data_IF_197761505665
#
_entry.id   IF_197761505665
#
_cell.length_a   1.000
_cell.length_b   1.000
_cell.length_c   1.000
_cell.angle_alpha   90.00
_cell.angle_beta   90.00
_cell.angle_gamma   90.00
#
_symmetry.space_group_name_H-M   'P 1'
#
loop_
_entity.id
_entity.type
_entity.pdbx_description
1 polymer ?
#
# COMPACT_ATOMS: atom_id res chain seq x y z
N UNK A 1 -4.95 14.34 -13.04
CA UNK A 1 -3.92 14.55 -11.91
C UNK A 1 -2.79 15.58 -12.43
N UNK A 2 -2.01 15.78 -13.14
CA UNK A 2 -1.25 16.65 -13.77
C UNK A 2 -2.38 18.41 -14.13
N UNK A 3 -3.26 18.50 -14.67
CA UNK A 3 -4.00 19.44 -14.87
C UNK A 3 -4.43 20.03 -13.44
N UNK A 4 -4.98 18.83 -12.72
CA UNK A 4 -5.09 19.62 -11.30
C UNK A 4 -3.96 20.25 -10.23
N UNK A 5 -3.13 20.00 -10.20
CA UNK A 5 -1.82 20.50 -9.70
C UNK A 5 -1.52 21.57 -10.39
N UNK A 6 -1.60 21.78 -11.50
CA UNK A 6 -0.94 22.93 -12.49
C UNK A 6 -2.04 24.03 -11.80
N UNK A 7 -3.57 23.75 -12.26
CA UNK A 7 -5.08 24.91 -11.89
C UNK A 7 -4.83 24.98 -10.62
N UNK A 8 -4.51 24.39 -9.72
CA UNK A 8 -4.13 24.62 -7.54
C UNK A 8 -3.26 25.49 -8.33
N UNK A 9 -2.11 25.63 -8.21
CA UNK A 9 -0.82 26.35 -8.51
C UNK A 9 -1.38 28.00 -9.43
N UNK A 10 -1.97 27.27 -10.05
CA UNK A 10 -1.78 28.74 -10.84
C UNK A 10 -3.74 29.53 -10.22
N UNK A 11 -4.30 28.75 -9.64
CA UNK A 11 -5.72 29.90 -9.17
C UNK A 11 -6.20 29.60 -8.04
N UNK A 12 -5.36 28.77 -7.09
CA UNK A 12 -6.26 28.46 -5.91
C UNK A 12 -5.05 28.08 -4.72
N UNK A 13 -4.00 28.16 -4.98
CA UNK A 13 -2.85 28.28 -4.38
C UNK A 13 -2.46 29.15 -2.58
N UNK A 14 -3.08 28.27 -1.59
CA UNK A 14 -3.13 29.52 -0.59
C UNK A 14 -3.06 28.60 0.97
N UNK A 15 -2.43 29.42 2.08
CA UNK A 15 -2.86 28.40 3.53
C UNK A 15 -4.26 27.84 3.47
N UNK A 16 -4.40 26.90 3.86
CA UNK A 16 -5.38 25.99 4.07
C UNK A 16 -6.10 26.09 6.50
N UNK A 17 -7.12 26.50 6.31
CA UNK A 17 -7.37 26.66 7.48
C UNK A 17 -6.93 27.88 8.34
N UNK A 18 -6.14 29.15 8.24
CA UNK A 18 -5.64 30.41 8.63
C UNK A 18 -5.73 31.23 7.93
N UNK A 19 -6.22 31.48 6.88
CA UNK A 19 -6.26 32.55 6.11
C UNK A 19 -8.15 33.34 6.14
N UNK A 20 -8.09 34.62 6.70
CA UNK A 20 -9.45 35.00 6.32
C UNK A 20 -10.19 35.92 5.56
N UNK A 21 -9.49 35.21 3.98
CA UNK A 21 -9.75 35.79 2.91
C UNK A 21 -10.32 34.56 1.83
N UNK A 22 -10.76 34.53 0.77
CA UNK A 22 -11.94 33.64 0.10
C UNK A 22 -10.84 32.70 -0.71
N UNK A 23 -9.72 33.03 -0.88
CA UNK A 23 -8.63 32.21 -1.42
C UNK A 23 -7.97 30.63 -0.59
N UNK A 24 -7.65 31.18 0.60
CA UNK A 24 -8.35 30.62 1.89
C UNK A 24 -8.80 29.51 2.08
N UNK A 25 -10.43 30.03 2.14
CA UNK A 25 -11.49 29.12 2.26
C UNK A 25 -11.69 28.48 1.31
N UNK A 26 -11.59 28.72 0.30
CA UNK A 26 -11.44 28.04 -1.44
C UNK A 26 -10.40 26.61 -1.14
N UNK A 27 -9.12 26.96 -0.68
CA UNK A 27 -7.89 26.02 -0.51
C UNK A 27 -8.59 24.86 -0.10
N UNK A 28 -8.99 25.29 1.08
CA UNK A 28 -9.34 24.53 2.39
C UNK A 28 -10.98 23.38 2.02
N UNK A 29 -11.69 24.12 1.50
CA UNK A 29 -12.73 23.51 1.07
C UNK A 29 -12.47 22.25 0.13
N UNK A 30 -11.49 22.76 -0.82
CA UNK A 30 -10.72 21.67 -2.12
C UNK A 30 -9.89 20.36 -1.04
N UNK A 31 -9.12 20.95 0.15
CA UNK A 31 -8.69 20.20 0.65
C UNK A 31 -9.79 18.66 1.71
N UNK A 32 -10.37 19.61 2.75
CA UNK A 32 -10.84 18.85 2.90
C UNK A 32 -12.41 18.00 2.11
N UNK A 33 -12.75 18.85 1.12
CA UNK A 33 -13.40 17.87 0.00
C UNK A 33 -12.59 16.54 -0.90
N UNK A 34 -11.46 16.37 -0.42
CA UNK A 34 -10.99 15.39 -0.73
C UNK A 34 -10.70 14.30 0.06
N UNK A 35 -10.86 14.43 1.50
CA UNK A 35 -10.99 14.28 2.40
C UNK A 35 -11.90 12.89 2.26
N UNK A 36 -13.47 13.89 2.42
CA UNK A 36 -14.43 12.85 1.81
C UNK A 36 -13.76 11.98 0.56
N UNK A 37 -14.06 12.47 -0.29
CA UNK A 37 -13.92 11.67 -1.68
C UNK A 37 -12.36 10.54 -1.16
N UNK A 38 -11.82 10.62 -0.18
CA UNK A 38 -11.08 9.51 -0.14
C UNK A 38 -11.46 8.53 0.83
N UNK A 39 -12.95 8.95 2.00
CA UNK A 39 -13.24 8.26 2.55
C UNK A 39 -14.69 7.66 2.27
N UNK A 40 -15.26 7.96 1.22
CA UNK A 40 -16.20 7.28 0.25
C UNK A 40 -15.43 6.45 -0.57
N UNK A 41 -14.17 6.33 -1.21
CA UNK A 41 -13.68 5.57 -1.84
C UNK A 41 -13.10 4.15 -1.43
N UNK A 42 -12.88 4.52 -0.04
CA UNK A 42 -12.79 3.10 0.58
C UNK A 42 -13.52 2.72 1.32
N UNK A 43 -15.15 3.29 1.48
CA UNK A 43 -16.14 3.03 2.31
C UNK A 43 -15.90 3.25 3.65
N UNK A 44 -14.90 4.73 4.38
CA UNK A 44 -15.13 5.04 5.56
C UNK A 44 -15.24 6.70 5.71
N UNK A 45 -15.40 7.07 6.87
CA UNK A 45 -15.86 8.69 7.44
C UNK A 45 -14.92 9.48 7.03
N UNK A 46 -15.12 10.40 6.96
CA UNK A 46 -14.13 11.62 6.41
C UNK A 46 -13.18 11.87 7.90
N UNK A 47 -13.77 11.54 8.75
CA UNK A 47 -13.04 11.89 10.56
C UNK A 47 -12.21 10.64 11.01
N UNK A 48 -12.36 9.83 9.74
CA UNK A 48 -11.30 8.14 9.97
C UNK A 48 -10.26 8.30 9.09
N UNK A 49 -9.95 9.74 7.94
CA UNK A 49 -9.28 9.96 7.23
C UNK A 49 -8.02 11.02 7.67
N UNK A 50 -6.69 10.44 7.66
CA UNK A 50 -5.65 10.91 8.11
C UNK A 50 -4.90 10.81 7.13
N UNK A 51 -4.41 12.57 5.86
CA UNK A 51 -3.48 12.27 5.38
C UNK A 51 -1.74 12.34 5.77
N UNK A 52 -1.78 11.58 4.69
CA UNK A 52 -0.10 11.00 5.17
C UNK A 52 1.16 11.11 3.85
N UNK A 53 2.18 10.88 4.03
CA UNK A 53 3.16 11.38 2.89
C UNK A 53 3.37 9.58 2.13
N UNK A 54 2.74 8.60 2.72
CA UNK A 54 2.49 8.05 1.80
C UNK A 54 2.19 6.42 3.01
N UNK A 55 2.09 5.22 2.51
CA UNK A 55 1.52 3.86 2.79
C UNK A 55 2.50 3.74 4.22
N UNK A 56 4.09 3.81 3.85
CA UNK A 56 5.12 3.67 4.61
C UNK A 56 5.06 4.57 6.09
N UNK A 57 4.96 5.88 5.62
CA UNK A 57 4.45 6.85 6.93
C UNK A 57 3.00 6.83 7.53
N UNK A 58 2.00 6.31 7.13
CA UNK A 58 0.54 5.75 7.40
C UNK A 58 0.52 4.61 8.57
N UNK A 59 1.63 3.18 8.35
CA UNK A 59 1.88 2.28 9.15
C UNK A 59 2.79 2.57 9.96
N UNK A 60 3.78 3.51 9.94
CA UNK A 60 4.30 3.72 11.42
C UNK A 60 3.81 4.68 11.85
N UNK A 61 2.83 5.56 11.31
CA UNK A 61 2.14 6.59 12.38
C UNK A 61 0.98 5.42 13.51
N UNK A 62 0.41 4.44 13.11
CA UNK A 62 -0.62 3.15 13.82
C UNK A 62 0.66 2.27 14.31
N UNK A 63 1.69 2.14 14.19
CA UNK A 63 2.74 1.35 14.82
C UNK A 63 3.94 2.21 16.18
N UNK A 64 3.94 3.66 16.02
CA UNK A 64 4.77 4.06 16.56
C UNK A 64 3.35 5.10 17.81
N UNK A 65 2.46 5.25 16.75
CA UNK A 65 1.25 6.63 17.81
C UNK A 65 0.61 5.80 18.39
N UNK A 66 0.09 4.54 17.65
CA UNK A 66 -0.88 3.60 18.34
C UNK A 66 -0.27 2.29 19.45
N UNK A 67 0.17 1.63 18.51
CA UNK A 67 0.82 0.03 18.91
C UNK A 67 1.68 -0.08 19.85
N UNK A 68 2.78 0.86 19.78
CA UNK A 68 3.88 1.10 20.68
C UNK A 68 3.36 1.23 22.23
N UNK A 69 2.28 1.92 22.11
CA UNK A 69 1.67 2.38 23.47
C UNK A 69 1.02 1.39 24.30
N UNK A 70 0.13 0.12 23.43
CA UNK A 70 -0.63 -0.38 23.79
C UNK A 70 -0.03 -2.02 24.11
N UNK A 71 0.91 -2.03 22.95
CA UNK A 71 1.67 -3.57 23.29
C UNK A 71 2.76 -3.63 24.31
N UNK A 72 2.19 -4.72 24.91
CA UNK A 72 3.52 -5.49 26.14
C UNK A 72 4.12 -6.67 26.00
N UNK A 73 4.58 -7.00 26.71
CA UNK A 73 5.51 -8.21 26.99
C UNK A 73 4.79 -9.57 26.54
N UNK A 74 5.50 -10.02 25.73
CA UNK A 74 4.13 -11.38 25.27
C UNK A 74 3.24 -11.21 24.40
N UNK A 75 2.49 -10.25 24.14
CA UNK A 75 2.01 -9.99 23.19
C UNK A 75 2.17 -10.24 21.94
N UNK A 76 1.25 -11.09 20.81
CA UNK A 76 1.31 -11.01 19.24
C UNK A 76 1.06 -10.05 18.14
N UNK A 77 2.18 -9.94 17.21
CA UNK A 77 1.87 -9.75 16.24
C UNK A 77 1.52 -10.24 15.24
N UNK A 78 0.74 -10.80 14.54
CA UNK A 78 0.45 -11.91 13.52
C UNK A 78 0.92 -10.77 12.27
N UNK A 79 2.06 -11.54 11.68
CA UNK A 79 2.30 -10.95 9.91
C UNK A 79 2.51 -11.97 8.70
N UNK A 80 2.79 -12.14 8.07
CA UNK A 80 3.10 -12.87 6.80
C UNK A 80 4.72 -12.69 6.12
N UNK A 81 5.23 -13.83 5.92
CA UNK A 81 6.81 -13.61 4.67
C UNK A 81 6.41 -12.78 4.10
N UNK A 82 5.64 -12.57 3.27
CA UNK A 82 4.42 -11.96 2.33
C UNK A 82 4.89 -10.23 1.93
N UNK A 83 5.09 -10.27 3.54
CA UNK A 83 4.49 -8.80 3.41
C UNK A 83 5.87 -7.94 3.13
N UNK A 84 5.13 -6.43 2.31
CA UNK A 84 6.66 -5.10 2.51
C UNK A 84 7.25 -4.49 3.56
N UNK A 85 8.82 -4.15 2.99
CA UNK A 85 8.95 -4.04 4.14
C UNK A 85 8.64 -3.00 5.13
N UNK A 86 7.58 -2.04 4.63
CA UNK A 86 6.69 -0.86 4.97
C UNK A 86 5.64 -1.64 5.94
N UNK A 87 5.80 -3.03 6.16
CA UNK A 87 4.70 -3.52 6.61
C UNK A 87 5.07 -4.68 7.57
N UNK A 88 6.50 -4.79 7.85
CA UNK A 88 7.30 -5.49 8.24
C UNK A 88 8.21 -4.96 9.54
N UNK A 89 8.89 -4.16 9.06
CA UNK A 89 10.13 -3.12 10.02
C UNK A 89 9.70 -2.30 11.31
N UNK A 90 8.48 -1.61 10.66
CA UNK A 90 7.62 -0.82 11.96
C UNK A 90 7.17 -1.81 13.12
N UNK A 91 6.51 -3.09 12.72
CA UNK A 91 6.35 -3.95 13.32
C UNK A 91 7.63 -4.58 14.15
N UNK A 92 8.99 -4.96 13.65
CA UNK A 92 9.98 -5.51 14.11
C UNK A 92 10.57 -4.72 15.12
N UNK A 93 10.53 -3.24 15.22
CA UNK A 93 10.62 -2.46 16.21
C UNK A 93 9.87 -2.37 17.35
N UNK A 94 8.56 -2.16 16.86
CA UNK A 94 7.59 -1.98 17.83
C UNK A 94 7.90 -3.41 19.07
N UNK A 95 8.09 -4.76 18.17
CA UNK A 95 8.24 -5.57 18.90
C UNK A 95 9.25 -5.47 20.01
N UNK A 96 10.31 -5.09 19.55
CA UNK A 96 11.82 -4.79 19.78
C UNK A 96 11.51 -3.88 21.36
N UNK A 97 11.22 -2.76 21.16
CA UNK A 97 10.53 -2.10 22.13
C UNK A 97 9.43 -2.28 23.13
N UNK A 98 8.67 -2.92 23.26
CA UNK A 98 7.58 -3.27 23.32
C UNK A 98 7.96 -5.01 24.57
N UNK A 99 8.64 -5.67 23.89
CA UNK A 99 8.87 -7.28 24.30
C UNK A 99 7.47 -8.07 23.92
N UNK A 100 6.45 -7.87 22.75
CA UNK A 100 5.59 -7.96 21.98
C UNK A 100 6.67 -9.12 20.85
N UNK A 101 5.94 -10.41 20.39
CA UNK A 101 6.18 -11.22 19.58
C UNK A 101 5.67 -11.43 18.12
N UNK A 102 6.64 -11.78 16.83
CA UNK A 102 6.13 -11.18 15.49
C UNK A 102 5.88 -13.08 15.59
N UNK A 103 4.68 -13.41 14.84
CA UNK A 103 4.40 -14.32 14.58
C UNK A 103 3.88 -14.76 13.09
N UNK A 104 4.30 -15.26 12.14
CA UNK A 104 4.09 -15.02 11.23
C UNK A 104 3.15 -16.41 10.32
N UNK A 105 2.52 -16.23 9.69
CA UNK A 105 1.44 -16.95 9.24
C UNK A 105 1.46 -17.66 8.32
N UNK A 106 1.28 -19.23 7.85
CA UNK A 106 1.49 -19.77 7.33
C UNK A 106 0.81 -19.48 5.45
N UNK A 107 1.75 -19.49 4.65
CA UNK A 107 1.52 -19.29 3.48
C UNK A 107 1.01 -20.67 2.86
N UNK A 108 -0.03 -20.64 1.47
CA UNK A 108 0.26 -21.65 0.68
C UNK A 108 0.71 -21.35 -0.50
N UNK A 109 1.17 -22.42 -1.27
CA UNK A 109 1.95 -22.88 -2.49
C UNK A 109 1.51 -21.28 -3.87
N UNK A 110 0.78 -20.59 -3.48
CA UNK A 110 0.39 -19.50 -4.07
C UNK A 110 0.83 -18.06 -3.39
N UNK A 111 1.30 -18.66 -2.35
CA UNK A 111 1.71 -17.17 -1.70
C UNK A 111 0.45 -16.71 -0.52
N UNK A 112 -0.93 -17.03 -0.55
CA UNK A 112 -2.23 -16.64 -0.01
C UNK A 112 -1.64 -17.62 1.62
N UNK A 113 -2.66 -16.76 2.58
CA UNK A 113 -2.31 -17.43 4.08
C UNK A 113 -3.53 -18.56 3.85
N UNK A 114 -2.75 -19.65 4.34
CA UNK A 114 -3.92 -20.92 4.61
C UNK A 114 -4.57 -20.19 6.32
N UNK A 115 -5.41 -20.23 5.83
CA UNK A 115 -6.36 -19.83 6.66
C UNK A 115 -6.76 -21.20 8.11
N UNK A 116 -6.90 -22.34 7.77
CA UNK A 116 -6.69 -23.34 8.73
C UNK A 116 -5.43 -23.42 9.92
N UNK A 117 -4.50 -22.97 8.83
CA UNK A 117 -3.10 -23.07 9.71
C UNK A 117 -2.85 -21.88 10.80
N UNK A 118 -3.63 -20.45 9.87
CA UNK A 118 -3.11 -19.84 10.73
C UNK A 118 -4.09 -19.45 11.14
N UNK A 119 -5.20 -20.34 11.54
CA UNK A 119 -5.91 -20.42 12.88
C UNK A 119 -5.26 -21.02 13.88
N UNK A 120 -4.76 -22.31 13.86
CA UNK A 120 -3.67 -22.92 14.51
C UNK A 120 -2.55 -21.96 15.22
N UNK A 121 -2.28 -21.09 14.48
CA UNK A 121 -1.05 -20.20 14.83
C UNK A 121 -1.16 -19.07 15.71
N UNK A 122 -2.88 -18.14 15.28
CA UNK A 122 -3.15 -17.24 16.31
C UNK A 122 -3.58 -17.49 17.60
N UNK A 123 -2.74 -17.11 18.58
CA UNK A 123 -2.87 -17.30 20.12
C UNK A 123 -4.20 -16.31 20.69
N UNK A 124 -4.15 -16.34 22.13
CA UNK A 124 -5.41 -15.87 22.51
C UNK A 124 -4.30 -14.93 23.14
N UNK A 125 -2.96 -14.10 22.64
CA UNK A 125 -2.11 -12.98 22.71
C UNK A 125 -1.83 -12.05 21.89
N UNK A 126 -2.23 -12.83 20.63
CA UNK A 126 -3.29 -11.86 19.51
C UNK A 126 -3.30 -10.32 19.74
N UNK A 127 -2.98 -9.62 19.46
CA UNK A 127 -3.24 -7.82 19.48
C UNK A 127 -2.92 -7.43 18.22
N UNK A 128 -2.37 -7.56 17.27
CA UNK A 128 -2.49 -7.06 16.12
C UNK A 128 -2.19 -8.45 14.96
N UNK A 129 -3.13 -8.40 14.13
CA UNK A 129 -2.46 -8.76 12.33
C UNK A 129 -2.36 -7.49 11.61
N UNK A 130 -1.34 -7.66 11.19
CA UNK A 130 -0.86 -6.65 9.50
C UNK A 130 -0.66 -7.34 8.41
N UNK A 131 -1.37 -7.61 7.43
CA UNK A 131 -1.23 -7.61 6.18
C UNK A 131 -1.54 -6.78 5.07
N UNK A 132 -0.65 -7.10 4.23
CA UNK A 132 -1.26 -6.70 2.84
C UNK A 132 -2.74 -7.57 2.10
N UNK A 133 -3.30 -6.78 1.81
CA UNK A 133 -4.67 -7.33 0.71
C UNK A 133 -4.08 -7.75 -0.33
N UNK A 134 -3.16 -6.79 -1.63
CA UNK A 134 -2.64 -7.69 -2.49
C UNK A 134 -0.98 -7.36 -2.39
N UNK A 135 -0.54 -8.95 -2.18
CA UNK A 135 1.21 -8.97 -2.23
C UNK A 135 2.13 -8.22 -3.55
N UNK A 136 3.03 -7.36 -3.53
CA UNK A 136 3.41 -6.60 -4.08
C UNK A 136 4.90 -7.12 -5.19
N UNK A 137 4.92 -8.36 -4.81
CA UNK A 137 5.61 -9.68 -5.42
C UNK A 137 5.13 -10.48 -6.43
N UNK A 138 3.94 -11.53 -5.98
CA UNK A 138 3.27 -12.13 -6.59
C UNK A 138 1.38 -11.94 -7.08
N UNK A 139 0.91 -10.69 -6.72
CA UNK A 139 -0.33 -10.07 -6.91
C UNK A 139 -1.35 -10.73 -6.38
N UNK A 140 -0.64 -11.99 -5.56
CA UNK A 140 -1.77 -12.79 -4.72
C UNK A 140 -2.95 -11.57 -3.70
N UNK A 141 -4.53 -11.61 -3.88
CA UNK A 141 -5.07 -11.13 -3.10
C UNK A 141 -5.30 -12.28 -1.59
N UNK A 142 -4.93 -12.05 -0.57
CA UNK A 142 -5.32 -12.27 0.62
C UNK A 142 -6.45 -12.56 0.89
N UNK A 143 -6.93 -13.64 1.94
CA UNK A 143 -8.51 -13.53 2.44
C UNK A 143 -8.50 -12.39 3.68
N UNK A 144 -8.70 -11.32 3.75
CA UNK A 144 -8.69 -10.20 4.10
C UNK A 144 -9.68 -10.62 5.80
N UNK A 145 -10.82 -10.61 5.25
CA UNK A 145 -12.15 -10.75 5.92
C UNK A 145 -11.92 -11.79 6.47
N UNK A 146 -11.88 -12.60 6.14
CA UNK A 146 -11.49 -14.09 6.78
C UNK A 146 -10.39 -13.84 7.94
N UNK A 147 -9.63 -13.46 7.84
CA UNK A 147 -8.35 -13.27 8.52
C UNK A 147 -8.91 -12.37 9.38
N UNK A 148 -9.13 -11.07 9.02
CA UNK A 148 -10.01 -9.76 10.12
C UNK A 148 -10.61 -10.83 11.16
N UNK A 149 -11.72 -11.65 10.96
CA UNK A 149 -12.51 -12.24 11.59
C UNK A 149 -12.12 -13.28 12.43
N UNK A 150 -11.01 -14.19 12.24
CA UNK A 150 -10.16 -14.88 12.90
C UNK A 150 -9.53 -13.92 14.24
N UNK A 151 -9.04 -12.65 13.48
CA UNK A 151 -8.44 -12.39 14.81
C UNK A 151 -8.93 -11.41 15.88
N UNK A 152 -10.36 -10.97 15.14
CA UNK A 152 -11.17 -10.34 16.28
C UNK A 152 -11.83 -11.58 17.20
N UNK A 153 -11.96 -12.59 16.69
CA UNK A 153 -12.20 -13.37 17.71
C UNK A 153 -11.63 -13.90 18.89
N UNK A 154 -10.12 -13.34 18.74
CA UNK A 154 -9.11 -13.02 19.74
C UNK A 154 -9.03 -11.57 20.56
N UNK A 155 -9.72 -10.51 20.32
CA UNK A 155 -9.65 -9.57 20.60
C UNK A 155 -8.72 -8.63 19.96
N UNK A 156 -8.10 -8.82 18.74
CA UNK A 156 -7.09 -8.78 17.91
C UNK A 156 -7.49 -7.51 16.99
N UNK A 157 -6.40 -6.24 17.07
CA UNK A 157 -6.94 -5.29 16.25
C UNK A 157 -6.46 -5.80 14.69
N UNK A 158 -7.09 -5.16 13.54
CA UNK A 158 -6.47 -5.55 11.68
C UNK A 158 -6.04 -4.09 11.14
N UNK A 159 -4.90 -4.57 10.93
CA UNK A 159 -4.26 -3.00 9.72
C UNK A 159 -3.77 -3.94 8.75
N UNK A 160 -4.27 -3.36 7.71
CA UNK A 160 -4.49 -3.58 6.40
C UNK A 160 -3.42 -2.62 5.77
N UNK A 161 -2.38 -3.17 4.88
CA UNK A 161 -1.34 -2.79 3.82
C UNK A 161 -2.17 -2.89 2.71
N UNK A 162 -2.77 -1.51 1.69
CA UNK A 162 -3.98 -1.72 0.95
C UNK A 162 -3.28 -0.58 -0.39
N UNK A 163 -1.72 -0.76 -0.28
CA UNK A 163 -1.04 -0.13 -0.90
C UNK A 163 -1.04 -0.52 -2.90
N UNK A 164 -1.08 -2.18 -3.01
CA UNK A 164 -1.52 -2.66 -3.90
C UNK A 164 -2.92 -2.43 -4.22
N UNK A 165 -3.89 -2.55 -3.49
CA UNK A 165 -5.08 -2.87 -3.64
C UNK A 165 -6.18 -1.49 -3.98
N UNK A 166 -6.15 0.09 -3.06
CA UNK A 166 -6.69 0.75 -3.29
C UNK A 166 -6.64 0.90 -4.74
N UNK A 167 -5.88 1.49 -5.54
CA UNK A 167 -6.24 2.09 -7.07
C UNK A 167 -6.58 1.02 -8.14
N UNK A 168 -6.74 -0.98 -7.52
CA UNK A 168 -6.63 -1.91 -8.61
C UNK A 168 -7.50 -2.79 -8.63
N UNK A 169 -8.43 -2.48 -7.40
CA UNK A 169 -10.14 -3.26 -6.84
C UNK A 169 -10.89 -2.15 -5.79
N UNK A 170 -12.34 -2.56 -5.93
CA UNK A 170 -12.63 -2.30 -4.96
C UNK A 170 -12.31 -2.24 -3.50
N UNK A 171 -12.36 -1.24 -2.98
CA UNK A 171 -12.25 -1.55 -1.51
C UNK A 171 -13.26 -0.93 -0.55
N UNK A 172 -13.68 -1.53 0.62
CA UNK A 172 -14.78 -1.12 1.61
C UNK A 172 -14.03 -1.66 3.18
N UNK A 173 -13.55 -0.76 3.78
CA UNK A 173 -12.33 -1.02 5.01
C UNK A 173 -13.69 -1.54 6.07
N UNK A 174 -14.53 -1.46 6.22
CA UNK A 174 -15.64 -1.76 7.16
C UNK A 174 -16.04 -3.21 6.73
N UNK A 175 -16.35 -3.79 5.28
CA UNK A 175 -16.68 -4.67 5.60
C UNK A 175 -15.41 -5.73 4.98
N UNK A 176 -14.03 -5.58 4.69
CA UNK A 176 -12.94 -6.10 5.07
C UNK A 176 -12.54 -6.33 6.80
N UNK A 177 -13.22 -5.88 7.98
CA UNK A 177 -12.90 -5.54 8.90
C UNK A 177 -11.77 -4.99 9.56
N UNK A 178 -11.33 -4.05 8.76
CA UNK A 178 -10.09 -3.43 9.15
C UNK A 178 -10.07 -2.22 10.02
N UNK A 179 -9.15 -2.00 11.05
CA UNK A 179 -9.76 -1.06 12.24
C UNK A 179 -8.21 0.21 11.42
N UNK A 180 -7.39 -0.09 10.59
CA UNK A 180 -6.17 0.72 9.96
C UNK A 180 -6.27 0.38 8.76
N UNK A 181 -5.89 1.26 8.09
CA UNK A 181 -5.94 0.80 5.94
C UNK A 181 -5.11 1.87 5.91
N UNK A 182 -4.07 1.76 4.97
CA UNK A 182 -3.09 2.68 4.75
C UNK A 182 -2.68 2.23 3.00
N UNK A 183 -2.60 3.86 2.36
CA UNK A 183 -2.29 3.27 0.65
C UNK A 183 -1.51 4.87 0.37
N UNK A 184 -0.56 4.94 -0.48
CA UNK A 184 -0.12 5.75 -1.14
C UNK A 184 -0.89 6.33 -2.53
N UNK A 185 -1.20 7.73 -2.96
CA UNK A 185 -1.51 8.20 -4.24
C UNK A 185 -0.40 7.65 -5.12
N UNK A 186 0.24 7.67 -5.32
CA UNK A 186 1.53 7.15 -6.47
C UNK A 186 0.57 6.01 -7.23
N UNK A 187 0.98 4.86 -6.17
CA UNK A 187 0.34 3.35 -6.78
C UNK A 187 -1.31 3.69 -7.61
N UNK A 188 -2.40 4.76 -7.28
CA UNK A 188 -3.32 5.00 -7.91
C UNK A 188 -3.03 6.19 -8.56
N UNK A 189 -2.40 6.50 -9.58
CA UNK A 189 -2.52 7.57 -10.70
C UNK A 189 -2.04 9.30 -10.21
N UNK A 190 -2.03 9.16 -8.29
CA UNK A 190 -1.74 10.28 -7.26
C UNK A 190 -0.38 10.82 -7.74
N UNK A 191 -0.26 12.13 -6.58
CA UNK A 191 1.87 12.48 -6.88
C UNK A 191 1.85 11.54 -5.64
N UNK A 192 3.35 11.60 -5.59
CA UNK A 192 4.50 10.80 -5.09
C UNK A 192 4.19 11.83 -3.40
N UNK A 193 4.63 11.21 -2.16
CA UNK A 193 4.67 12.11 -1.09
C UNK A 193 3.16 12.16 -0.51
N UNK A 194 2.08 11.64 -1.04
CA UNK A 194 0.96 11.63 -0.63
C UNK A 194 0.37 10.26 -0.41
N UNK A 195 -0.33 10.22 0.53
CA UNK A 195 -1.17 8.93 0.94
C UNK A 195 -1.74 9.01 1.99
N UNK A 196 -2.73 8.14 2.66
CA UNK A 196 -3.73 8.10 3.16
C UNK A 196 -3.24 7.11 4.47
N UNK A 197 -3.79 7.40 5.76
CA UNK A 197 -4.19 6.41 7.00
C UNK A 197 -5.79 6.51 6.94
N UNK A 198 -6.26 5.41 6.80
CA UNK A 198 -7.67 5.51 7.26
C UNK A 198 -7.34 4.63 9.04
N UNK A 199 -8.21 5.15 9.67
CA UNK A 199 -8.45 4.70 11.27
C UNK A 199 -9.44 4.65 11.61
N UNK A 200 -10.37 3.85 12.97
CA UNK A 200 -11.52 3.91 13.29
C UNK A 200 -10.95 4.95 14.27
N UNK A 201 -12.31 5.84 14.25
CA UNK A 201 -12.73 6.55 14.61
C UNK A 201 -11.97 7.06 16.53
N UNK A 202 -12.46 6.08 17.06
CA UNK A 202 -12.36 5.73 18.34
C UNK A 202 -10.61 5.20 18.99
N UNK A 203 -9.75 4.17 17.59
CA UNK A 203 -8.66 4.09 17.98
C UNK A 203 -7.71 5.42 17.81
N UNK A 204 -8.36 6.14 16.22
CA UNK A 204 -7.45 7.32 16.47
C UNK A 204 -7.73 8.49 17.45
N UNK A 205 -8.84 8.56 18.43
CA UNK A 205 -8.66 9.02 19.02
C UNK A 205 -7.70 9.17 20.42
N UNK A 206 -7.45 7.47 20.53
CA UNK A 206 -6.20 7.01 21.24
C UNK A 206 -4.88 7.10 20.74
N UNK A 207 -4.50 7.09 19.45
CA UNK A 207 -3.28 7.74 18.82
C UNK A 207 -2.75 8.64 19.12
N UNK A 208 -1.38 8.53 19.20
CA UNK A 208 -0.51 9.86 19.69
C UNK A 208 0.09 10.19 18.32
N UNK A 209 0.27 11.81 17.84
CA UNK A 209 1.00 11.93 17.08
C UNK A 209 2.36 11.76 16.70
N UNK A 210 2.98 11.73 15.67
CA UNK A 210 4.30 11.47 15.58
C UNK A 210 5.05 12.56 15.00
N UNK A 211 4.79 14.00 14.88
CA UNK A 211 5.03 15.06 14.14
C UNK A 211 4.23 15.71 15.00
N UNK A 212 4.61 17.15 15.58
CA UNK A 212 4.28 18.03 16.21
C UNK A 212 4.59 18.93 15.60
N UNK A 213 3.70 20.32 15.85
CA UNK A 213 4.06 21.61 15.15
C UNK A 213 2.35 22.46 15.14
N UNK A 214 2.70 23.25 14.20
CA UNK A 214 1.79 24.43 13.94
C UNK A 214 0.36 23.42 13.40
N UNK A 215 -0.70 23.88 13.16
CA UNK A 215 -1.63 23.19 12.73
C UNK A 215 -2.56 22.61 13.93
N UNK A 216 -1.46 21.60 14.05
CA UNK A 216 -2.40 20.52 14.55
C UNK A 216 -2.79 20.73 16.42
N UNK A 217 -2.25 21.68 17.26
CA UNK A 217 -2.61 22.15 18.53
C UNK A 217 -3.78 22.81 18.24
N UNK A 218 -4.45 22.53 19.60
CA UNK A 218 -5.28 23.35 20.27
C UNK A 218 -5.26 24.45 21.04
N UNK A 219 -4.49 23.97 22.10
CA UNK A 219 -3.91 25.28 23.08
C UNK A 219 -2.32 24.97 23.36
N UNK A 220 -1.28 25.94 23.84
CA UNK A 220 0.27 26.36 23.34
C UNK A 220 0.35 26.88 24.75
N UNK A 221 1.18 26.55 25.95
CA UNK A 221 1.49 27.06 26.99
C UNK A 221 3.25 27.34 26.59
N UNK A 222 4.06 27.56 27.06
CA UNK A 222 5.24 27.50 27.37
C UNK A 222 6.15 25.84 27.60
N UNK A 223 5.47 25.18 29.03
CA UNK A 223 5.23 24.39 29.02
C UNK A 223 4.14 22.76 28.81
N UNK A 224 3.21 23.55 28.19
CA UNK A 224 2.54 21.83 27.79
C UNK A 224 2.00 22.64 26.56
N UNK A 225 1.32 21.42 25.38
CA UNK A 225 0.28 21.54 24.53
C UNK A 225 -1.04 20.77 24.45
N UNK A 226 -1.97 21.20 24.25
CA UNK A 226 -2.72 20.22 23.62
C UNK A 226 -3.53 20.29 22.32
N UNK A 227 -3.84 18.94 21.90
CA UNK A 227 -3.84 19.12 20.41
C UNK A 227 -5.51 18.67 20.05
N UNK A 228 -5.60 19.10 18.50
CA UNK A 228 -6.70 19.16 17.67
C UNK A 228 -7.59 17.98 17.88
N UNK A 229 -8.79 17.50 18.29
CA UNK A 229 -9.73 16.27 17.27
C UNK A 229 -8.54 15.53 15.95
N UNK A 230 -8.69 13.93 15.67
CA UNK A 230 -8.43 13.29 14.77
C UNK A 230 -9.11 14.12 14.13
N UNK A 231 -8.65 14.45 12.54
CA UNK A 231 -7.66 13.44 11.79
C UNK A 231 -6.82 14.74 11.76
N UNK A 232 -7.27 16.23 12.77
CA UNK A 232 -5.92 17.08 12.32
C UNK A 232 -4.62 17.27 13.60
N UNK A 233 -4.96 16.59 14.54
CA UNK A 233 -3.55 16.21 15.17
C UNK A 233 -2.62 15.78 14.61
N UNK A 234 -2.98 15.07 13.50
CA UNK A 234 -1.67 14.33 12.74
C UNK A 234 -1.39 14.84 12.01
N UNK A 235 -1.94 16.18 11.16
CA UNK A 235 -1.52 17.38 9.72
C UNK A 235 -0.69 18.03 10.42
N UNK A 236 0.58 17.67 11.35
CA UNK A 236 1.27 19.15 11.74
C UNK A 236 2.02 20.12 10.68
N UNK A 237 2.11 21.35 10.66
CA UNK A 237 2.83 22.22 9.48
C UNK A 237 1.52 22.57 8.42
N UNK A 238 2.60 22.79 7.54
CA UNK A 238 1.84 23.35 6.21
C UNK A 238 1.78 22.15 5.28
N UNK A 239 0.16 21.33 5.08
CA UNK A 239 0.21 20.52 4.34
C UNK A 239 0.82 20.32 2.60
N UNK A 240 0.63 19.05 2.54
CA UNK A 240 1.07 19.20 0.78
C UNK A 240 -0.45 19.00 0.01
N UNK A 241 -0.75 20.63 0.27
CA UNK A 241 -2.00 20.89 -0.37
C UNK A 241 -2.79 19.99 -2.18
N UNK A 242 -1.56 20.52 -2.83
CA UNK A 242 -1.02 20.03 -4.08
C UNK A 242 -1.66 18.39 -4.78
N UNK A 243 -0.27 17.89 -3.55
CA UNK A 243 -1.03 16.31 -3.57
C UNK A 243 -2.10 15.80 -3.24
N UNK A 244 -2.73 16.52 -2.50
CA UNK A 244 -4.33 16.03 -2.13
C UNK A 244 -5.27 16.40 -3.32
N UNK A 245 -5.32 17.76 -3.33
CA UNK A 245 -5.91 17.83 -4.98
C UNK A 245 -5.37 17.02 -5.93
N UNK A 246 -4.60 16.28 -5.67
CA UNK A 246 -4.34 15.66 -7.30
C UNK A 246 -4.46 14.03 -6.53
N UNK A 247 -4.42 13.89 -5.62
CA UNK A 247 -5.59 12.60 -4.80
C UNK A 247 -6.72 12.44 -5.48
N UNK A 248 -7.11 13.91 -5.03
CA UNK A 248 -8.86 13.95 -5.21
C UNK A 248 -9.39 13.53 -6.61
N UNK A 249 -8.34 14.12 -8.14
CA UNK A 249 -8.56 14.27 -9.24
C UNK A 249 -7.93 12.64 -9.38
N UNK A 250 -7.09 11.66 -8.95
CA UNK A 250 -7.35 10.78 -8.91
C UNK A 250 -8.06 9.75 -8.53
N UNK A 251 -8.82 9.94 -7.61
CA UNK A 251 -10.30 9.17 -7.01
C UNK A 251 -11.45 9.47 -8.10
N UNK A 252 -11.84 10.81 -8.84
CA UNK A 252 -12.79 10.79 -9.65
C UNK A 252 -12.32 10.26 -10.97
N UNK A 253 -11.28 10.38 -11.63
CA UNK A 253 -10.82 9.38 -12.61
C UNK A 253 -11.16 7.66 -12.49
N UNK A 254 -10.11 7.07 -11.47
CA UNK A 254 -10.66 6.00 -11.13
C UNK A 254 -12.12 5.20 -10.96
N UNK A 255 -13.07 6.83 -10.37
CA UNK A 255 -14.63 6.41 -10.25
C UNK A 255 -15.01 6.15 -11.48
N UNK A 256 -14.67 7.40 -12.23
CA UNK A 256 -15.43 7.50 -13.84
C UNK A 256 -15.21 6.33 -14.61
N UNK A 257 -13.99 5.58 -14.55
CA UNK A 257 -13.57 4.28 -15.42
C UNK A 257 -14.10 2.87 -14.31
N UNK A 258 -13.75 2.61 -13.13
CA UNK A 258 -15.12 1.69 -12.22
C UNK A 258 -14.08 0.57 -11.99
N UNK A 259 -13.73 0.57 -10.60
CA UNK A 259 -12.88 -0.26 -10.26
C UNK A 259 -13.08 -1.54 -10.33
N UNK A 260 -13.82 -2.31 -10.91
CA UNK A 260 -14.18 -3.69 -10.80
C UNK A 260 -13.38 -3.70 -12.51
N UNK A 261 -13.99 -3.08 -13.55
CA UNK A 261 -13.41 -3.20 -14.94
C UNK A 261 -11.93 -3.04 -14.77
N UNK A 262 -11.50 -2.49 -13.84
CA UNK A 262 -9.93 -1.90 -13.73
C UNK A 262 -9.32 -3.27 -13.43
N UNK A 263 -10.05 -3.39 -12.14
CA UNK A 263 -9.34 -5.40 -11.71
C UNK A 263 -9.72 -6.40 -13.00
N UNK A 264 -10.65 -6.44 -13.72
CA UNK A 264 -10.89 -7.43 -14.81
C UNK A 264 -10.19 -7.10 -15.67
N UNK A 265 -9.97 -5.63 -15.79
CA UNK A 265 -8.74 -5.94 -17.13
C UNK A 265 -7.27 -6.34 -16.59
N UNK A 266 -6.85 -5.23 -15.46
CA UNK A 266 -5.66 -5.77 -14.91
C UNK A 266 -5.12 -7.75 -15.19
N UNK A 267 -5.92 -8.06 -14.20
CA UNK A 267 -6.05 -9.81 -14.09
C UNK A 267 -6.55 -10.48 -15.54
N UNK A 268 -6.56 -9.83 -16.69
CA UNK A 268 -6.27 -10.21 -17.98
C UNK A 268 -5.22 -10.07 -18.82
N UNK A 269 -4.57 -9.09 -18.59
CA UNK A 269 -3.38 -8.88 -18.60
C UNK A 269 -2.05 -9.17 -17.79
N UNK A 270 -2.54 -9.74 -16.53
CA UNK A 270 -1.26 -10.59 -15.70
C UNK A 270 -1.52 -11.66 -16.18
N UNK A 271 -2.75 -12.40 -16.38
CA UNK A 271 -2.95 -13.82 -17.14
C UNK A 271 -2.17 -13.91 -18.39
N UNK A 272 -2.35 -12.95 -19.37
CA UNK A 272 -1.47 -13.21 -20.18
C UNK A 272 -0.01 -12.85 -20.35
N UNK A 273 0.67 -12.10 -20.04
CA UNK A 273 1.78 -11.86 -19.38
C UNK A 273 2.57 -13.29 -18.67
N UNK A 274 1.85 -13.96 -17.69
CA UNK A 274 2.38 -15.47 -17.25
C UNK A 274 2.06 -16.17 -18.02
N UNK A 275 1.24 -16.45 -18.84
CA UNK A 275 1.05 -17.29 -20.09
C UNK A 275 2.07 -17.40 -20.80
N UNK A 276 2.26 -16.00 -21.54
CA UNK A 276 3.53 -15.73 -22.51
C UNK A 276 4.88 -15.85 -22.08
N UNK A 277 5.07 -15.46 -20.45
CA UNK A 277 6.44 -15.75 -20.20
C UNK A 277 7.02 -16.80 -19.85
N UNK A 278 5.63 -17.54 -19.70
CA UNK A 278 5.63 -19.44 -19.52
C UNK A 278 6.26 -20.03 -20.56
N UNK A 279 5.85 -19.75 -21.94
CA UNK A 279 5.90 -19.99 -23.16
C UNK A 279 7.26 -20.07 -23.40
N UNK A 280 7.94 -18.73 -23.50
CA UNK A 280 9.16 -18.27 -23.30
C UNK A 280 10.16 -18.81 -22.37
N UNK A 281 9.42 -19.38 -21.52
CA UNK A 281 10.76 -20.78 -20.91
C UNK A 281 10.99 -19.91 -19.57
N UNK A 282 10.68 -18.75 -19.34
CA UNK A 282 10.64 -18.13 -17.68
C UNK A 282 9.92 -19.34 -16.93
N UNK A 283 10.63 -19.33 -15.47
CA UNK A 283 9.57 -19.62 -14.45
C UNK A 283 8.74 -18.33 -13.92
N UNK A 284 7.54 -18.56 -13.95
CA UNK A 284 7.14 -17.67 -13.35
C UNK A 284 6.14 -18.05 -11.67
N UNK A 285 6.22 -17.13 -11.31
CA UNK A 285 6.23 -17.33 -9.26
C UNK A 285 4.86 -16.90 -9.08
N UNK A 286 4.21 -15.55 -9.36
CA UNK A 286 3.01 -15.29 -8.63
C UNK A 286 2.37 -14.62 -10.25
N UNK A 287 0.99 -14.43 -10.69
CA UNK A 287 0.35 -14.02 -11.51
C UNK A 287 -1.04 -13.46 -11.33
N UNK A 288 -1.25 -12.59 -10.14
CA UNK A 288 -2.14 -11.80 -9.87
C UNK A 288 -2.52 -10.33 -9.84
N UNK A 289 -3.49 -10.09 -10.33
CA UNK A 289 -3.88 -8.63 -11.05
C UNK A 289 -2.93 -8.61 -12.14
N UNK A 290 -2.86 -6.97 -12.12
CA UNK A 290 -1.55 -7.00 -13.04
C UNK A 290 -0.11 -7.69 -12.95
N UNK A 291 0.00 -8.29 -12.41
CA UNK A 291 1.85 -8.45 -11.79
C UNK A 291 1.79 -9.69 -12.11
N UNK A 292 2.98 -10.16 -12.84
CA UNK A 292 3.51 -11.33 -12.69
C UNK A 292 5.38 -10.93 -13.02
N UNK A 293 5.57 -11.58 -11.60
CA UNK A 293 7.09 -12.36 -11.22
C UNK A 293 7.49 -13.29 -11.69
N UNK A 294 8.75 -13.23 -11.75
CA UNK A 294 9.61 -14.55 -13.08
C UNK A 294 10.65 -14.16 -12.85
N UNK A 295 11.60 -15.39 -13.18
CA UNK A 295 13.09 -15.34 -13.28
C UNK A 295 13.15 -16.43 -15.05
N UNK A 296 14.20 -16.03 -15.56
CA UNK A 296 14.57 -16.42 -16.93
C UNK A 296 16.17 -17.43 -16.10
N UNK A 297 15.82 -18.87 -16.98
CA UNK A 297 17.05 -19.80 -16.04
C UNK A 297 17.97 -19.33 -16.68
N UNK A 298 19.16 -18.84 -15.91
CA UNK A 298 20.42 -18.88 -16.27
C UNK A 298 20.96 -17.47 -16.63
N UNK A 299 19.95 -16.55 -16.40
CA UNK A 299 20.25 -15.17 -16.03
C UNK A 299 19.40 -14.68 -14.91
N UNK A 300 20.50 -13.38 -14.70
CA UNK A 300 20.28 -12.61 -13.57
C UNK A 300 18.89 -12.12 -13.60
N UNK A 301 18.11 -11.72 -12.50
CA UNK A 301 17.17 -10.85 -12.99
C UNK A 301 17.72 -9.34 -13.21
N UNK A 302 18.84 -8.82 -12.48
CA UNK A 302 18.95 -7.94 -13.04
C UNK A 302 19.63 -7.19 -14.75
N UNK A 303 20.19 -8.10 -15.09
CA UNK A 303 20.85 -8.33 -16.58
C UNK A 303 20.10 -8.57 -17.13
N UNK A 304 18.55 -9.34 -17.39
CA UNK A 304 17.19 -9.27 -18.05
C UNK A 304 16.74 -7.82 -18.08
N UNK A 305 16.37 -7.45 -16.74
CA UNK A 305 16.08 -6.22 -16.90
C UNK A 305 17.08 -5.11 -17.55
N UNK A 306 18.17 -5.12 -17.66
CA UNK A 306 19.33 -4.39 -18.76
C UNK A 306 18.84 -4.62 -20.02
N UNK A 307 18.61 -6.04 -20.36
CA UNK A 307 18.46 -6.49 -21.53
C UNK A 307 17.07 -5.85 -22.07
N UNK A 308 16.05 -5.97 -21.29
CA UNK A 308 14.87 -5.17 -21.52
C UNK A 308 15.03 -3.76 -21.67
N UNK A 309 15.31 -3.07 -20.93
CA UNK A 309 15.64 -1.77 -21.09
C UNK A 309 16.20 -0.97 -22.21
N UNK A 310 17.01 -1.73 -22.39
CA UNK A 310 17.70 -1.52 -24.06
C UNK A 310 16.83 -1.61 -25.28
N UNK A 311 15.54 -2.21 -25.12
CA UNK A 311 14.09 -2.51 -25.97
C UNK A 311 13.46 -1.10 -25.69
N UNK A 312 13.33 -0.65 -24.17
CA UNK A 312 12.40 0.34 -24.16
C UNK A 312 11.09 -0.28 -23.54
N UNK A 313 11.69 -1.46 -22.56
CA UNK A 313 11.03 -2.64 -22.03
C UNK A 313 11.30 -2.31 -20.38
N UNK A 314 10.58 -1.37 -19.73
CA UNK A 314 10.44 -1.85 -18.59
C UNK A 314 10.34 -2.62 -17.13
N UNK A 315 10.94 -2.99 -16.74
CA UNK A 315 10.60 -4.05 -15.76
C UNK A 315 11.26 -3.88 -14.35
N UNK A 316 10.83 -4.15 -13.28
CA UNK A 316 11.88 -3.79 -11.77
C UNK A 316 12.07 -5.66 -11.59
N UNK A 317 13.54 -5.33 -11.12
CA UNK A 317 14.66 -6.63 -10.75
C UNK A 317 14.88 -6.00 -9.14
N UNK A 318 14.97 -7.59 -8.61
CA UNK A 318 15.46 -8.14 -7.24
C UNK A 318 14.60 -7.65 -6.12
N UNK A 319 14.75 -7.74 -4.98
CA UNK A 319 13.78 -8.12 -3.72
C UNK A 319 12.68 -7.48 -3.88
N UNK A 320 12.39 -6.41 -4.19
CA UNK A 320 11.16 -5.49 -4.26
C UNK A 320 10.38 -5.31 -2.94
N UNK A 321 11.36 -5.13 -1.91
CA UNK A 321 11.57 -4.91 -0.78
C UNK A 321 10.61 -5.52 0.08
N UNK A 322 10.69 -6.91 -0.23
CA UNK A 322 9.69 -8.39 0.42
C UNK A 322 10.98 -9.32 0.49
N UNK A 323 12.10 -9.03 1.41
CA UNK A 323 13.34 -10.54 1.40
C UNK A 323 12.71 -10.90 2.23
N UNK A 324 12.58 -11.64 3.20
CA UNK A 324 11.87 -12.93 3.39
C UNK A 324 10.45 -13.51 2.30
N UNK A 325 10.10 -12.72 1.63
CA UNK A 325 9.74 -13.55 0.57
C UNK A 325 10.30 -13.96 -0.74
N UNK A 326 11.30 -13.75 -0.86
CA UNK A 326 12.44 -14.51 -1.45
C UNK A 326 12.89 -15.32 -1.38
N UNK A 327 13.26 -15.58 0.51
CA UNK A 327 13.70 -16.82 1.18
C UNK A 327 12.62 -17.82 1.07
N UNK A 328 10.88 -17.00 1.33
CA UNK A 328 9.93 -18.48 0.98
C UNK A 328 9.68 -18.90 -0.45
N UNK A 329 10.21 -18.00 -1.73
CA UNK A 329 10.41 -18.56 -2.98
C UNK A 329 11.32 -19.31 -3.09
N UNK A 330 12.38 -19.26 -2.34
CA UNK A 330 14.06 -20.44 -2.57
C UNK A 330 15.00 -19.32 -3.14
N UNK A 331 14.77 -18.22 -3.90
CA UNK A 331 15.72 -17.31 -4.83
C UNK A 331 16.24 -15.62 -3.97
N UNK A 332 17.12 -15.60 -4.60
CA UNK A 332 17.47 -14.44 -4.13
C UNK A 332 17.39 -12.67 -4.43
N UNK A 333 16.22 -13.36 -5.89
CA UNK A 333 15.68 -11.82 -6.66
C UNK A 333 15.13 -12.58 -7.61
N UNK A 334 13.88 -11.46 -8.17
CA UNK A 334 13.08 -11.75 -9.14
C UNK A 334 13.04 -10.71 -9.73
N UNK A 335 12.69 -10.67 -11.14
CA UNK A 335 12.50 -10.06 -12.08
C UNK A 335 10.42 -9.71 -12.42
N UNK A 336 10.05 -8.57 -11.95
CA UNK A 336 8.52 -8.40 -11.90
C UNK A 336 8.11 -7.14 -13.22
N UNK A 337 7.43 -7.83 -14.19
CA UNK A 337 6.49 -6.89 -15.16
C UNK A 337 5.11 -6.81 -14.04
N UNK A 338 4.45 -5.43 -14.41
CA UNK A 338 3.66 -4.67 -14.26
C UNK A 338 2.69 -4.00 -14.91
N UNK A 339 1.20 -4.76 -15.26
CA UNK A 339 0.67 -4.18 -16.45
C UNK A 339 -0.41 -3.33 -15.20
N UNK A 340 -0.84 -2.21 -16.00
CA UNK A 340 -2.12 -1.13 -15.40
C UNK A 340 -3.11 -1.41 -16.47
N UNK A 341 -4.29 -0.97 -16.00
CA UNK A 341 -5.02 -0.75 -16.98
C UNK A 341 -5.51 -0.47 -18.54
N UNK A 342 -4.42 0.19 -18.21
CA UNK A 342 -3.75 1.49 -19.77
C UNK A 342 -2.94 1.26 -20.22
N UNK A 343 -2.57 -0.51 -20.28
CA UNK A 343 -1.85 -1.04 -20.93
C UNK A 343 -2.81 -1.89 -21.87
N UNK A 344 -2.06 -2.37 -22.91
CA UNK A 344 -2.67 -3.12 -23.84
C UNK A 344 -1.80 -4.57 -24.49
N UNK A 345 -2.70 -5.38 -25.22
CA UNK A 345 -1.81 -6.89 -25.89
C UNK A 345 -0.39 -6.51 -26.51
N UNK A 346 -0.79 -5.54 -27.24
CA UNK A 346 1.06 -4.87 -27.82
C UNK A 346 2.11 -4.73 -26.42
N UNK A 347 1.51 -4.31 -25.66
CA UNK A 347 2.55 -4.12 -24.42
C UNK A 347 3.13 -5.61 -23.89
N UNK A 348 2.33 -6.71 -23.92
CA UNK A 348 2.21 -8.06 -23.33
C UNK A 348 3.35 -8.19 -24.52
N UNK A 349 2.78 -8.24 -25.60
CA UNK A 349 3.47 -8.73 -26.79
C UNK A 349 5.09 -8.52 -26.87
N UNK A 350 5.35 -7.21 -26.50
CA UNK A 350 6.70 -6.67 -26.56
C UNK A 350 7.32 -7.00 -25.30
N UNK A 351 6.65 -7.51 -24.21
CA UNK A 351 7.67 -7.82 -23.24
C UNK A 351 8.28 -9.27 -23.31
N UNK A 352 6.91 -10.12 -24.53
CA UNK A 352 7.39 -12.11 -24.25
C UNK A 352 8.59 -11.64 -25.75
N UNK A 353 8.13 -11.09 -26.57
CA UNK A 353 9.80 -11.05 -27.11
C UNK A 353 10.36 -10.41 -26.93
N UNK A 354 10.81 -9.26 -26.12
CA UNK A 354 11.66 -9.21 -25.39
C UNK A 354 12.79 -10.02 -24.44
N UNK A 355 11.77 -10.73 -23.85
CA UNK A 355 12.18 -11.84 -22.87
C UNK A 355 12.66 -13.03 -23.97
N UNK A 356 12.14 -13.40 -25.03
CA UNK A 356 12.68 -14.46 -25.76
C UNK A 356 14.09 -13.96 -26.81
N UNK A 357 14.32 -12.92 -27.14
CA UNK A 357 15.58 -12.32 -27.28
C UNK A 357 16.61 -11.92 -26.37
N UNK A 358 15.92 -11.73 -25.22
CA UNK A 358 17.09 -11.75 -24.02
C UNK A 358 17.73 -12.93 -23.65
N UNK A 359 16.76 -14.23 -23.94
CA UNK A 359 17.25 -15.79 -23.59
C UNK A 359 17.67 -15.90 -25.01
N UNK A 360 17.59 -15.79 -26.17
CA UNK A 360 18.52 -16.05 -27.06
C UNK A 360 19.93 -15.73 -27.01
N UNK A 361 19.77 -14.13 -26.46
CA UNK A 361 21.96 -13.08 -26.08
C UNK A 361 22.09 -13.98 -25.62
N UNK A 362 21.55 -14.40 -24.46
CA UNK A 362 22.12 -14.84 -23.34
C UNK A 362 23.00 -16.59 -23.02
N UNK A 363 21.91 -17.54 -24.14
CA UNK A 363 22.66 -18.40 -24.90
C UNK A 363 23.09 -18.68 -25.75
N UNK A 364 23.36 -17.55 -26.60
CA UNK A 364 24.55 -17.41 -27.38
C UNK A 364 25.96 -16.88 -27.65
N UNK A 365 25.73 -16.44 -26.43
CA UNK A 365 27.19 -15.64 -25.29
C UNK A 365 28.13 -16.97 -24.56
N UNK A 366 27.61 -18.29 -24.45
CA UNK A 366 27.91 -19.46 -23.75
C UNK A 366 28.04 -20.34 -24.73
#
# INVERSE_FOLDING_TARGET
MIEAITAFYQKENANIYRGTYALSAKATEAYEGVRQKAADFIGGEASEIVFTKGTTSAINLAAFGYFLRHLKAGDEIALTAAEHHSNLVPWQQVAALTGAKLVFLPLDKKGRVDLKEAEKVMSDRLRLLALAQVNNVLGTEQPVKELAALAKKRGALVLVDGAQAAGHLPVAVTKLGADFYAFSAHKMLGQTGTGVLYGRKELLDQTQPLEFGGEMIREVSKTTATFKPAPQKFEAGSQNVSGVVALGAAIDYLNAIGLDAIKDREKELGQAMAEGLKKAGARVYGQGGGIASFNLPGVHPHDLATALDAQGIAIRAGQHCAQPMMDWLGVKAVARASAAFYNNEADVEALIKGVQAAKEFFNGTR
#
